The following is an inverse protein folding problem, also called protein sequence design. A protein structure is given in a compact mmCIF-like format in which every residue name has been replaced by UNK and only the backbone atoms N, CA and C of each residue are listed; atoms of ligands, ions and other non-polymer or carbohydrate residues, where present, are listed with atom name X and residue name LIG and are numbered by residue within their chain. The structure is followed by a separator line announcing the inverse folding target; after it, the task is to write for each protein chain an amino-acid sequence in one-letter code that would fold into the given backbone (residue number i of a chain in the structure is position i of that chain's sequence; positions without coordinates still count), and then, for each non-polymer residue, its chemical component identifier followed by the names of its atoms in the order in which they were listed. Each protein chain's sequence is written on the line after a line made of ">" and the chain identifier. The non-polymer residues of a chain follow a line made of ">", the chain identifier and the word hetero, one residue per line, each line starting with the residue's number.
data_IF_662764975341
#
_entry.id   IF_662764975341
#
_cell.length_a   1.000
_cell.length_b   1.000
_cell.length_c   1.000
_cell.angle_alpha   90.00
_cell.angle_beta   90.00
_cell.angle_gamma   90.00
#
_symmetry.space_group_name_H-M   'P 1'
#
loop_
_entity.id
_entity.type
_entity.pdbx_description
1 polymer ?
#
# COMPACT_ATOMS: atom_id res chain seq x y z
N UNK A 1 18.31 16.26 -9.83
CA UNK A 1 16.52 16.95 -10.29
C UNK A 1 16.01 16.20 -9.35
N UNK A 2 15.24 16.85 -7.98
CA UNK A 2 14.33 16.12 -7.48
C UNK A 2 13.24 15.48 -8.52
N UNK A 3 12.87 14.44 -8.27
CA UNK A 3 12.24 13.98 -9.21
C UNK A 3 10.48 14.09 -8.56
N UNK A 4 10.58 14.41 -6.99
CA UNK A 4 8.50 15.03 -6.43
C UNK A 4 9.10 15.99 -5.74
N UNK A 5 7.74 16.83 -4.95
CA UNK A 5 7.91 17.80 -4.22
C UNK A 5 8.76 18.84 -4.80
N UNK A 6 8.64 19.44 -5.87
CA UNK A 6 9.25 20.32 -7.00
C UNK A 6 8.03 21.15 -7.28
N UNK A 7 7.06 21.50 -6.97
CA UNK A 7 5.49 21.92 -7.05
C UNK A 7 4.56 20.80 -8.20
N UNK A 8 5.48 20.04 -8.90
CA UNK A 8 4.43 19.40 -9.76
C UNK A 8 2.60 19.22 -9.40
N UNK A 9 3.14 18.60 -7.85
CA UNK A 9 1.91 18.00 -7.41
C UNK A 9 0.84 19.43 -7.03
N UNK A 10 1.33 20.33 -7.00
CA UNK A 10 -0.11 21.62 -6.56
C UNK A 10 -0.17 21.89 -8.44
N UNK A 11 0.74 21.95 -9.22
CA UNK A 11 0.17 22.09 -11.03
C UNK A 11 -0.62 21.33 -11.02
N UNK A 12 -0.81 20.11 -10.85
CA UNK A 12 -1.73 18.88 -11.20
C UNK A 12 -2.85 19.14 -10.66
N UNK A 13 -2.90 20.33 -9.18
CA UNK A 13 -4.41 20.30 -8.69
C UNK A 13 -4.43 21.72 -9.52
N UNK A 14 -4.38 22.82 -9.50
CA UNK A 14 -4.73 23.48 -10.40
C UNK A 14 -4.94 23.53 -11.82
N UNK A 15 -4.08 22.09 -12.65
CA UNK A 15 -4.64 21.75 -13.98
C UNK A 15 -6.18 20.93 -13.79
N UNK A 16 -5.88 20.10 -12.86
CA UNK A 16 -7.80 19.49 -13.16
C UNK A 16 -8.47 20.76 -12.93
N UNK A 17 -8.36 21.24 -11.52
CA UNK A 17 -9.18 22.00 -10.72
C UNK A 17 -9.38 23.32 -11.90
N UNK A 18 -8.81 24.07 -12.86
CA UNK A 18 -8.73 25.04 -13.87
C UNK A 18 -9.48 23.96 -15.14
N UNK A 19 -10.07 22.69 -15.06
CA UNK A 19 -10.89 22.73 -16.61
C UNK A 19 -12.47 22.96 -16.57
N UNK A 20 -12.11 23.64 -17.45
CA UNK A 20 -14.00 24.48 -17.83
C UNK A 20 -15.00 23.81 -18.13
N UNK A 21 -15.06 22.32 -17.35
CA UNK A 21 -16.05 21.69 -17.28
C UNK A 21 -15.81 20.39 -16.43
N UNK A 22 -15.37 21.31 -15.11
CA UNK A 22 -15.11 20.42 -14.07
C UNK A 22 -16.13 20.23 -13.12
N UNK A 23 -17.88 20.47 -13.39
CA UNK A 23 -18.56 20.07 -13.03
C UNK A 23 -18.91 18.68 -13.61
N UNK A 24 -18.50 18.87 -14.65
CA UNK A 24 -18.48 17.46 -15.14
C UNK A 24 -17.70 16.07 -14.95
N UNK A 25 -16.60 16.64 -13.89
CA UNK A 25 -15.95 15.89 -13.72
C UNK A 25 -15.99 15.13 -12.05
N UNK A 26 -16.89 16.34 -11.42
CA UNK A 26 -17.39 15.95 -10.50
C UNK A 26 -17.96 14.70 -9.67
N UNK A 27 -17.77 13.85 -8.74
CA UNK A 27 -18.50 12.79 -8.23
C UNK A 27 -18.11 11.41 -9.36
N UNK A 28 -17.12 11.62 -10.19
CA UNK A 28 -16.77 10.73 -11.68
C UNK A 28 -14.97 10.71 -10.95
N UNK A 29 -15.18 9.36 -11.04
CA UNK A 29 -13.12 8.49 -10.52
C UNK A 29 -12.59 8.22 -11.43
N UNK A 30 -13.34 8.16 -12.44
CA UNK A 30 -12.68 7.43 -13.74
C UNK A 30 -12.10 9.05 -14.49
N UNK A 31 -13.58 9.61 -14.63
CA UNK A 31 -12.61 11.37 -15.35
C UNK A 31 -11.40 11.97 -14.41
N UNK A 32 -11.55 11.86 -13.33
CA UNK A 32 -10.44 12.54 -12.45
C UNK A 32 -9.15 11.49 -12.97
N UNK A 33 -9.21 10.51 -12.68
CA UNK A 33 -8.00 9.38 -12.69
C UNK A 33 -7.93 9.93 -14.67
N UNK A 34 -8.13 10.19 -15.40
CA UNK A 34 -8.38 10.58 -17.50
C UNK A 34 -7.32 11.82 -17.12
N UNK A 35 -7.71 12.76 -16.30
CA UNK A 35 -7.33 13.99 -15.91
C UNK A 35 -5.78 14.12 -15.59
N UNK A 36 -5.62 13.40 -14.19
CA UNK A 36 -3.98 12.62 -13.91
C UNK A 36 -3.42 12.05 -15.05
N UNK A 37 -4.23 11.29 -15.52
CA UNK A 37 -3.12 10.69 -17.06
C UNK A 37 -2.90 11.59 -18.26
N UNK A 38 -3.92 12.66 -18.41
CA UNK A 38 -3.22 13.58 -19.17
C UNK A 38 -2.41 14.88 -18.62
N UNK A 39 -2.15 14.91 -17.76
CA UNK A 39 -1.11 15.93 -17.16
C UNK A 39 0.26 15.09 -16.94
N UNK A 40 0.32 13.74 -16.37
CA UNK A 40 1.01 12.83 -16.33
C UNK A 40 2.00 12.88 -17.93
N UNK A 41 1.39 12.98 -18.86
CA UNK A 41 1.88 13.33 -20.24
C UNK A 41 2.82 14.27 -20.53
N UNK A 42 3.47 15.08 -20.03
CA UNK A 42 4.16 16.02 -19.57
C UNK A 42 4.70 15.74 -18.54
N UNK A 43 4.12 15.60 -17.29
CA UNK A 43 5.04 15.78 -15.71
C UNK A 43 5.29 14.05 -15.49
N UNK A 44 6.40 13.92 -15.30
CA UNK A 44 6.43 12.62 -14.38
C UNK A 44 5.79 12.44 -13.12
N UNK A 45 4.98 11.17 -12.77
CA UNK A 45 4.60 11.33 -11.00
C UNK A 45 4.78 9.74 -11.09
N UNK A 46 5.26 9.71 -9.33
CA UNK A 46 5.06 8.23 -8.93
C UNK A 46 4.43 7.54 -8.43
N UNK A 47 3.59 7.28 -9.58
CA UNK A 47 1.86 6.33 -9.41
C UNK A 47 1.95 5.05 -10.16
N UNK A 48 1.60 4.51 -9.25
CA UNK A 48 1.10 2.72 -9.33
C UNK A 48 1.39 2.56 -10.83
N UNK A 49 0.49 3.14 -11.44
CA UNK A 49 0.07 3.23 -13.08
C UNK A 49 -1.00 2.53 -13.58
N UNK A 50 -1.35 2.42 -14.97
CA UNK A 50 -2.74 1.61 -15.33
C UNK A 50 -2.39 -0.40 -14.90
N UNK A 51 -1.19 -0.96 -15.25
CA UNK A 51 -1.10 -2.14 -15.21
C UNK A 51 -1.13 -2.70 -14.20
N UNK A 52 -0.43 -1.75 -12.90
CA UNK A 52 0.02 -2.17 -11.50
C UNK A 52 -1.35 -2.25 -10.92
N UNK A 53 -1.64 -1.02 -11.44
CA UNK A 53 -3.22 -0.40 -10.83
C UNK A 53 -4.45 -1.47 -11.21
N UNK A 54 -4.44 -2.42 -12.57
CA UNK A 54 -4.79 -3.01 -12.97
C UNK A 54 -4.97 -4.76 -11.75
N UNK A 55 -3.81 -5.29 -11.30
CA UNK A 55 -3.65 -6.49 -11.09
C UNK A 55 -4.42 -6.01 -9.58
N UNK A 56 -4.03 -4.45 -8.41
CA UNK A 56 -4.65 -4.47 -7.38
C UNK A 56 -6.10 -4.46 -7.34
N UNK A 57 -6.47 -3.51 -8.92
CA UNK A 57 -8.18 -3.90 -8.53
C UNK A 57 -8.77 -5.22 -9.03
N UNK A 58 -8.61 -6.23 -9.86
CA UNK A 58 -8.32 -7.47 -10.01
C UNK A 58 -8.56 -8.09 -8.65
N UNK A 59 -7.62 -8.06 -7.61
CA UNK A 59 -7.21 -8.74 -6.24
C UNK A 59 -8.41 -7.71 -5.47
N UNK A 60 -8.58 -6.73 -5.80
CA UNK A 60 -9.81 -6.38 -4.79
C UNK A 60 -11.44 -6.75 -5.30
N UNK A 61 -11.52 -7.02 -6.51
CA UNK A 61 -12.68 -7.50 -7.08
C UNK A 61 -12.37 -9.42 -6.55
N UNK A 62 -11.45 -10.23 -6.38
CA UNK A 62 -11.39 -10.95 -5.91
C UNK A 62 -11.76 -11.12 -4.11
N UNK A 63 -10.83 -10.41 -3.48
CA UNK A 63 -10.74 -10.40 -1.98
C UNK A 63 -11.92 -10.05 -1.51
N UNK A 64 -12.70 -8.91 -2.19
CA UNK A 64 -13.64 -8.08 -1.38
C UNK A 64 -13.53 -7.82 -0.39
N UNK A 65 -11.91 -6.70 -0.12
CA UNK A 65 -12.11 -6.55 1.34
C UNK A 65 -13.61 -5.37 1.84
N UNK A 66 -13.58 -5.63 3.06
CA UNK A 66 -14.60 -4.52 3.64
C UNK A 66 -13.71 -3.54 4.36
N UNK A 67 -12.07 -3.33 4.85
CA UNK A 67 -11.39 -2.79 5.13
C UNK A 67 -10.02 -2.83 4.42
N UNK A 68 -9.53 -2.02 3.19
CA UNK A 68 -8.28 -2.09 3.26
C UNK A 68 -7.41 -0.52 3.12
N UNK A 69 -6.10 -0.41 3.28
CA UNK A 69 -5.16 0.34 3.92
C UNK A 69 -4.08 0.56 2.52
N UNK A 70 -4.05 1.71 2.29
CA UNK A 70 -2.66 1.94 1.12
C UNK A 70 -1.46 2.77 2.35
N UNK A 71 -0.39 2.14 2.22
CA UNK A 71 0.21 2.83 2.68
C UNK A 71 1.40 3.76 1.73
N UNK A 72 1.51 5.07 1.35
CA UNK A 72 2.12 5.94 0.42
C UNK A 72 0.89 6.41 -0.36
N UNK A 73 0.12 7.74 0.04
CA UNK A 73 -1.48 8.22 -0.72
C UNK A 73 -0.41 9.18 -2.21
N UNK A 74 0.83 9.69 -1.76
CA UNK A 74 1.34 10.31 -2.96
C UNK A 74 0.20 11.32 -3.11
N UNK A 75 -0.08 11.68 -4.39
CA UNK A 75 -1.21 13.08 -4.84
C UNK A 75 -2.60 11.93 -4.67
N UNK A 76 -2.92 10.72 -4.82
CA UNK A 76 -4.30 10.20 -4.51
C UNK A 76 -4.66 9.26 -5.69
N UNK A 77 -4.14 9.56 -6.89
CA UNK A 77 -4.02 8.13 -7.63
C UNK A 77 -4.20 6.89 -7.78
N UNK A 78 -4.30 6.35 -6.74
CA UNK A 78 -4.17 4.66 -6.56
C UNK A 78 -5.34 5.05 -5.07
N UNK A 79 -5.51 5.95 -4.63
CA UNK A 79 -6.65 6.08 -3.54
C UNK A 79 -8.00 6.58 -4.58
N UNK A 80 -7.63 7.13 -5.19
CA UNK A 80 -9.13 6.95 -6.73
C UNK A 80 -9.33 6.13 -6.68
N UNK A 81 -8.65 5.15 -7.54
CA UNK A 81 -8.28 3.50 -8.55
C UNK A 81 -8.80 2.71 -7.26
N UNK A 82 -8.35 2.76 -6.30
CA UNK A 82 -8.58 1.19 -5.22
C UNK A 82 -9.88 2.03 -4.53
N UNK A 83 -9.79 3.14 -4.12
CA UNK A 83 -10.93 3.46 -3.07
C UNK A 83 -12.15 3.21 -4.10
N UNK A 84 -12.79 3.63 -5.64
CA UNK A 84 -13.33 3.43 -6.14
C UNK A 84 -13.52 1.62 -6.22
N UNK A 85 -12.76 0.95 -6.65
CA UNK A 85 -12.77 -0.77 -6.82
C UNK A 85 -13.71 -1.06 -5.66
N UNK A 86 -12.82 -0.54 -3.98
CA UNK A 86 -13.39 -0.88 -2.92
C UNK A 86 -14.74 -0.97 -2.85
N UNK A 87 -14.91 0.38 -3.09
CA UNK A 87 -17.01 0.93 -3.22
C UNK A 87 -17.75 -0.10 -4.17
N UNK A 88 -17.08 -0.29 -5.23
CA UNK A 88 -17.79 -1.55 -6.39
C UNK A 88 -17.53 -2.84 -5.50
N UNK A 89 -16.73 -3.43 -4.98
CA UNK A 89 -16.79 -4.40 -3.89
C UNK A 89 -17.62 -4.94 -3.27
N UNK A 90 -18.11 -3.91 -2.61
CA UNK A 90 -19.25 -3.50 -1.34
C UNK A 90 -18.35 -3.19 -0.14
N UNK A 91 -17.29 -2.97 -0.13
CA UNK A 91 -16.43 -2.52 1.05
C UNK A 91 -16.70 -1.17 1.47
N UNK A 92 -16.64 -0.94 2.60
CA UNK A 92 -16.68 -0.02 3.49
C UNK A 92 -15.68 0.83 3.96
N UNK A 93 -14.81 0.61 4.12
CA UNK A 93 -13.11 1.84 4.60
C UNK A 93 -12.37 1.60 3.90
N UNK A 94 -11.51 2.57 2.90
CA UNK A 94 -10.81 2.88 2.50
C UNK A 94 -9.47 3.82 3.24
N UNK A 95 -8.21 3.61 3.74
CA UNK A 95 -7.41 4.40 4.74
C UNK A 95 -6.13 4.89 3.68
N UNK A 96 -5.84 5.84 3.17
CA UNK A 96 -5.09 6.13 2.95
C UNK A 96 -3.99 7.17 3.35
N UNK A 97 -2.82 6.40 4.03
CA UNK A 97 -1.60 7.06 4.83
C UNK A 97 -0.22 7.97 4.22
N UNK A 98 -0.43 9.27 4.24
CA UNK A 98 0.36 10.10 3.47
C UNK A 98 1.26 10.89 4.66
N UNK A 99 2.94 10.77 4.54
CA UNK A 99 3.45 11.37 5.20
C UNK A 99 3.46 13.27 5.26
N UNK A 100 3.64 13.23 3.96
CA UNK A 100 3.64 14.95 3.34
C UNK A 100 1.85 15.27 3.42
N UNK A 101 2.00 16.53 4.28
CA UNK A 101 1.09 17.27 4.50
C UNK A 101 0.22 18.05 3.35
N UNK A 102 0.96 18.28 2.21
CA UNK A 102 0.58 18.70 1.06
C UNK A 102 -0.06 17.87 0.34
N UNK A 103 0.59 16.32 -0.05
CA UNK A 103 0.34 15.96 -0.94
C UNK A 103 -0.96 14.93 -0.48
N UNK A 104 -0.67 14.74 0.99
CA UNK A 104 -2.39 14.39 1.15
C UNK A 104 -3.72 15.25 1.30
N UNK A 105 -3.14 16.99 1.65
CA UNK A 105 -3.97 17.74 1.11
C UNK A 105 -4.61 17.69 -0.30
N UNK A 106 -3.99 17.53 -1.36
CA UNK A 106 -4.00 17.79 -3.02
C UNK A 106 -5.35 16.10 -3.02
N UNK A 107 -4.64 14.60 -2.44
CA UNK A 107 -5.33 13.66 -2.58
C UNK A 107 -6.96 13.94 -2.09
N UNK A 108 -7.19 14.45 -0.57
CA UNK A 108 -8.04 14.72 -0.28
C UNK A 108 -9.06 15.51 -1.00
N UNK A 109 -8.61 16.41 -1.70
CA UNK A 109 -9.38 17.32 -3.12
C UNK A 109 -9.60 16.59 -3.91
N UNK A 110 -8.90 15.72 -4.59
CA UNK A 110 -9.29 14.61 -5.94
C UNK A 110 -9.76 13.80 -5.09
N UNK A 111 -10.12 13.67 -3.96
CA UNK A 111 -11.01 12.25 -3.03
C UNK A 111 -12.02 13.06 -3.29
N UNK A 112 -12.09 14.01 -2.55
CA UNK A 112 -13.45 14.95 -2.51
C UNK A 112 -14.13 14.88 -4.22
N UNK A 113 -13.26 15.56 -5.09
CA UNK A 113 -13.67 15.99 -6.79
C UNK A 113 -13.97 14.87 -7.43
N UNK A 114 -13.67 13.17 -7.47
CA UNK A 114 -13.76 11.95 -7.39
C UNK A 114 -15.15 11.78 -6.89
N UNK A 115 -15.68 12.18 -5.61
CA UNK A 115 -17.35 11.84 -5.23
C UNK A 115 -16.94 10.46 -4.25
N UNK A 116 -15.48 10.48 -3.28
CA UNK A 116 -15.19 8.65 -2.69
C UNK A 116 -15.02 9.06 -1.58
N UNK A 117 -15.16 10.69 -0.81
CA UNK A 117 -15.63 10.54 0.67
C UNK A 117 -16.19 9.97 1.96
N UNK A 118 -16.83 9.22 1.29
CA UNK A 118 -17.76 8.33 1.81
C UNK A 118 -17.13 6.67 2.85
N UNK A 119 -15.92 6.77 1.44
CA UNK A 119 -15.26 5.67 1.58
C UNK A 119 -13.64 6.03 1.68
N UNK A 120 -13.27 7.08 1.13
CA UNK A 120 -11.90 7.14 1.49
C UNK A 120 -11.70 7.80 2.32
N UNK A 121 -10.89 7.47 3.00
CA UNK A 121 -10.15 8.77 4.55
C UNK A 121 -8.44 8.79 4.12
N UNK A 122 -7.81 10.06 4.10
CA UNK A 122 -6.71 10.54 4.36
C UNK A 122 -6.09 10.36 5.45
N UNK A 123 -5.13 9.99 5.92
CA UNK A 123 -4.10 10.16 7.25
C UNK A 123 -2.94 10.91 7.00
N UNK A 124 -2.70 12.05 7.49
CA UNK A 124 -2.12 12.44 7.64
C UNK A 124 -0.38 12.32 8.70
N UNK A 125 0.51 12.02 8.49
CA UNK A 125 1.81 11.42 9.35
C UNK A 125 2.46 10.37 8.78
N UNK A 126 3.55 9.63 9.21
CA UNK A 126 4.23 8.42 9.40
C UNK A 126 3.18 7.31 9.46
N UNK A 127 3.49 6.38 8.52
CA UNK A 127 2.60 5.42 8.41
C UNK A 127 2.26 4.09 10.04
N UNK A 128 3.29 3.89 10.45
CA UNK A 128 3.55 3.28 11.64
C UNK A 128 2.72 4.18 12.99
N UNK A 129 2.63 5.69 13.06
CA UNK A 129 1.77 6.17 13.60
C UNK A 129 0.23 5.92 13.77
N UNK A 130 0.13 6.40 12.61
CA UNK A 130 -1.12 6.28 11.76
C UNK A 130 -1.91 4.97 12.14
N UNK A 131 -1.12 3.83 11.83
CA UNK A 131 -1.56 2.26 11.87
C UNK A 131 -2.09 2.09 13.61
N UNK A 132 -1.05 2.10 14.66
CA UNK A 132 -1.02 2.22 15.73
C UNK A 132 -2.74 2.80 16.42
N UNK A 133 -2.77 4.33 15.52
CA UNK A 133 -3.87 5.35 16.18
C UNK A 133 -4.93 4.60 15.62
N UNK A 134 -5.12 3.94 13.93
CA UNK A 134 -6.20 3.46 13.97
C UNK A 134 -6.64 2.04 14.47
N UNK A 135 -5.62 1.23 15.37
CA UNK A 135 -5.90 -0.13 15.55
C UNK A 135 -6.65 0.17 17.53
N UNK A 136 -5.73 1.29 18.17
CA UNK A 136 -5.75 1.67 19.34
C UNK A 136 -7.09 2.61 19.46
N UNK A 137 -7.73 3.45 18.64
CA UNK A 137 -9.04 3.92 18.38
C UNK A 137 -10.04 3.07 18.24
N UNK A 138 -9.62 1.94 18.14
CA UNK A 138 -10.60 0.79 17.75
C UNK A 138 -11.38 1.14 16.66
N UNK A 139 -10.97 1.68 15.28
CA UNK A 139 -11.41 2.53 14.11
C UNK A 139 -11.31 1.04 13.27
N UNK A 140 -10.08 0.52 13.56
CA UNK A 140 -9.99 -0.65 12.22
C UNK A 140 -8.97 -1.96 13.34
N UNK A 141 -9.56 -2.87 13.37
CA UNK A 141 -9.13 -4.30 13.85
C UNK A 141 -8.62 -5.19 13.23
N UNK A 142 -8.74 -5.34 11.71
CA UNK A 142 -8.58 -6.00 10.94
C UNK A 142 -8.63 -5.61 9.50
N UNK A 143 -7.26 -5.66 8.77
CA UNK A 143 -7.24 -5.46 7.27
C UNK A 143 -7.32 -6.60 6.38
N UNK A 144 -8.29 -6.75 5.69
CA UNK A 144 -8.51 -7.85 4.29
C UNK A 144 -7.21 -7.33 3.41
N UNK A 145 -7.13 -6.44 2.85
CA UNK A 145 -6.54 -6.35 2.08
C UNK A 145 -5.55 -4.80 2.36
N UNK A 146 -3.73 -4.80 2.31
CA UNK A 146 -3.24 -3.42 2.39
C UNK A 146 -2.51 -3.74 1.16
N UNK A 147 -2.42 -2.64 0.67
CA UNK A 147 -1.43 -2.16 -0.48
C UNK A 147 -0.22 -1.23 0.09
N UNK A 148 1.30 -1.55 -0.54
CA UNK A 148 2.01 -1.01 0.15
C UNK A 148 2.88 -0.25 -0.46
N UNK A 149 3.41 0.93 -0.49
CA UNK A 149 3.60 1.65 -1.58
C UNK A 149 4.55 2.80 -0.85
N UNK A 150 5.06 2.92 -0.08
CA UNK A 150 5.11 3.91 0.55
C UNK A 150 7.21 3.84 0.78
N UNK A 151 7.26 4.55 2.28
CA UNK A 151 8.95 4.57 1.71
C UNK A 151 9.60 3.65 2.69
N UNK A 152 10.37 2.86 1.37
CA UNK A 152 10.85 1.11 1.56
C UNK A 152 11.23 0.41 2.61
N UNK A 153 12.78 1.43 3.38
CA UNK A 153 12.69 0.71 4.77
C UNK A 153 11.53 0.41 5.44
N UNK A 154 10.39 1.35 5.56
CA UNK A 154 9.45 0.97 6.40
C UNK A 154 8.85 -0.10 6.15
N UNK A 155 8.68 -0.61 5.04
CA UNK A 155 7.50 -2.14 4.69
C UNK A 155 7.42 -3.14 5.87
N UNK A 156 9.06 -3.46 6.55
CA UNK A 156 9.36 -4.59 7.12
C UNK A 156 8.97 -4.24 8.74
N UNK A 157 9.17 -2.96 9.01
CA UNK A 157 8.33 -2.61 10.39
C UNK A 157 6.96 -2.35 10.61
N UNK A 158 6.13 -1.81 9.54
CA UNK A 158 4.73 -1.29 9.39
C UNK A 158 4.17 -2.64 9.75
N UNK A 159 4.70 -3.98 8.42
CA UNK A 159 3.89 -4.99 8.77
C UNK A 159 4.40 -5.83 9.93
N UNK A 160 5.22 -5.84 10.32
CA UNK A 160 5.75 -6.51 11.95
C UNK A 160 4.57 -5.42 12.90
N UNK A 161 4.53 -4.41 13.10
CA UNK A 161 3.46 -3.61 13.56
C UNK A 161 2.15 -4.26 13.07
N UNK A 162 1.38 -4.06 12.38
CA UNK A 162 0.43 -4.78 11.96
C UNK A 162 0.46 -6.02 11.95
N UNK A 163 1.06 -7.19 12.14
CA UNK A 163 1.22 -8.28 12.75
C UNK A 163 1.13 -8.01 14.33
N UNK A 164 1.59 -7.70 15.14
CA UNK A 164 1.50 -7.66 16.47
C UNK A 164 0.79 -7.05 16.93
N UNK A 165 -0.34 -5.83 16.24
CA UNK A 165 -1.17 -5.54 16.52
C UNK A 165 -2.57 -6.97 16.79
N UNK A 166 -2.21 -7.55 15.45
CA UNK A 166 -3.52 -8.64 15.13
C UNK A 166 -4.16 -7.90 13.86
N UNK A 167 -4.14 -6.36 13.04
CA UNK A 167 -4.21 -6.18 12.27
C UNK A 167 -4.13 -6.83 10.76
N UNK A 168 -2.75 -7.46 10.53
CA UNK A 168 -2.58 -8.36 9.52
C UNK A 168 -2.59 -9.79 10.40
N UNK A 169 -3.86 -10.94 10.08
CA UNK A 169 -4.00 -12.36 10.70
C UNK A 169 -4.22 -13.22 9.01
N UNK A 170 -4.60 -14.11 9.29
CA UNK A 170 -5.13 -15.35 8.63
C UNK A 170 -5.97 -14.78 7.45
N UNK A 171 -5.81 -14.98 6.51
CA UNK A 171 -6.97 -14.43 5.30
C UNK A 171 -6.72 -12.54 4.68
N UNK A 172 -5.76 -12.07 5.72
CA UNK A 172 -5.25 -10.64 5.19
C UNK A 172 -4.56 -11.05 3.70
N UNK A 173 -4.64 -9.96 3.01
CA UNK A 173 -3.88 -10.05 1.77
C UNK A 173 -3.06 -8.88 1.65
N UNK A 174 -1.28 -9.36 1.24
CA UNK A 174 -0.64 -7.74 1.33
C UNK A 174 -0.43 -7.47 -0.42
N UNK A 175 -0.53 -6.46 -1.01
CA UNK A 175 0.24 -5.83 -2.19
C UNK A 175 1.18 -5.01 -2.06
N UNK A 176 2.38 -5.04 -2.46
CA UNK A 176 3.92 -4.24 -2.18
C UNK A 176 4.42 -4.01 -3.75
N UNK A 177 4.50 -2.60 -3.33
CA UNK A 177 4.80 -2.20 -5.15
C UNK A 177 6.68 -2.02 -4.91
N UNK A 178 7.31 -2.17 -5.98
CA UNK A 178 8.67 -1.94 -6.32
C UNK A 178 9.52 -2.76 -5.69
N UNK A 179 8.96 -3.60 -5.35
CA UNK A 179 9.96 -4.57 -4.39
C UNK A 179 11.00 -5.48 -5.19
N UNK A 180 11.14 -4.99 -6.78
CA UNK A 180 11.82 -5.35 -7.63
C UNK A 180 12.85 -4.14 -8.09
N UNK A 181 12.81 -3.29 -8.23
CA UNK A 181 13.00 -2.35 -8.42
C UNK A 181 12.76 -0.91 -8.63
N UNK A 182 12.67 0.03 -7.23
CA UNK A 182 14.25 0.21 -6.75
C UNK A 182 14.30 -1.11 -6.23
N UNK A 183 13.98 -2.00 -5.48
CA UNK A 183 13.68 -3.01 -4.52
C UNK A 183 13.78 -3.07 -3.37
N UNK A 184 13.55 -3.96 -2.43
CA UNK A 184 13.07 -4.13 -1.27
C UNK A 184 13.60 -5.63 -0.88
N UNK A 185 14.88 -6.22 -1.19
CA UNK A 185 15.19 -7.58 -0.57
C UNK A 185 14.78 -7.99 0.78
N UNK A 186 14.76 -6.97 1.70
CA UNK A 186 14.86 -7.62 3.08
C UNK A 186 13.21 -8.01 2.97
N UNK A 187 12.25 -7.23 3.07
CA UNK A 187 10.53 -7.29 2.31
C UNK A 187 10.61 -8.94 1.95
N UNK A 188 11.36 -8.92 1.00
CA UNK A 188 11.00 -9.81 -0.03
C UNK A 188 11.89 -11.25 1.09
N UNK A 189 12.62 -11.41 1.63
CA UNK A 189 13.21 -12.41 2.38
C UNK A 189 11.57 -12.50 3.64
N UNK A 190 11.84 -11.57 4.20
CA UNK A 190 10.47 -12.20 5.71
C UNK A 190 9.44 -12.11 5.37
N UNK A 191 8.52 -11.78 3.78
CA UNK A 191 7.33 -12.53 3.54
C UNK A 191 7.41 -13.76 2.92
N UNK A 192 8.35 -14.08 2.46
CA UNK A 192 9.20 -15.82 2.33
C UNK A 192 10.01 -16.76 2.84
N UNK A 193 9.98 -15.94 4.39
CA UNK A 193 10.33 -16.78 5.36
C UNK A 193 9.36 -18.03 6.27
N UNK A 194 10.64 -19.19 6.44
CA UNK A 194 9.33 -19.80 6.90
C UNK A 194 9.05 -19.71 8.69
N UNK A 195 8.15 -20.19 9.26
CA UNK A 195 7.87 -20.09 10.59
C UNK A 195 9.30 -20.35 11.46
N UNK A 196 9.64 -21.70 11.27
CA UNK A 196 11.18 -21.66 11.69
C UNK A 196 12.46 -20.72 11.89
N UNK A 197 12.27 -20.03 10.66
CA UNK A 197 13.08 -18.80 10.50
C UNK A 197 12.59 -17.30 10.92
N UNK A 198 11.31 -17.27 11.05
CA UNK A 198 10.63 -16.06 12.32
C UNK A 198 11.33 -16.44 13.53
N UNK A 199 10.82 -17.49 13.77
CA UNK A 199 10.59 -17.72 15.09
C UNK A 199 12.20 -17.48 15.77
N UNK A 200 13.05 -18.48 15.03
CA UNK A 200 14.75 -17.69 15.29
C UNK A 200 14.95 -16.82 14.97
N UNK A 201 15.01 -15.86 14.32
CA UNK A 201 14.78 -14.49 14.08
C UNK A 201 14.27 -13.80 15.41
N UNK A 202 13.05 -13.75 16.07
CA UNK A 202 12.68 -13.45 17.21
C UNK A 202 13.21 -13.46 18.51
N UNK A 203 14.18 -14.65 18.20
CA UNK A 203 15.17 -14.93 19.64
C UNK A 203 15.71 -13.69 20.13
N UNK A 204 15.91 -12.92 18.78
CA UNK A 204 17.03 -11.56 19.09
C UNK A 204 16.62 -10.41 19.32
N UNK A 205 15.29 -10.18 20.06
CA UNK A 205 14.08 -9.23 20.26
C UNK A 205 14.07 -8.66 18.94
N UNK A 206 12.83 -7.41 19.14
CA UNK A 206 12.78 -6.61 18.52
C UNK A 206 13.40 -5.99 17.52
N UNK A 207 12.95 -5.34 16.15
CA UNK A 207 13.69 -4.79 15.25
C UNK A 207 13.97 -3.19 15.71
N UNK A 208 15.29 -2.44 16.23
CA UNK A 208 15.09 -1.41 16.58
C UNK A 208 15.61 -0.29 15.38
N UNK A 209 15.58 -0.81 14.12
CA UNK A 209 16.21 0.20 12.98
C UNK A 209 15.52 -0.58 11.76
N UNK A 210 15.80 0.28 11.03
CA UNK A 210 15.24 -0.27 9.55
C UNK A 210 15.99 -1.45 8.84
N UNK A 211 15.72 -2.24 8.00
CA UNK A 211 16.83 -2.57 7.23
C UNK A 211 16.67 -2.16 5.75
N UNK A 212 18.18 -1.54 5.60
CA UNK A 212 18.22 -1.26 4.59
C UNK A 212 19.38 -1.76 3.17
N UNK A 213 19.64 -3.48 3.64
CA UNK A 213 20.24 -4.09 3.08
C UNK A 213 19.55 -4.10 1.70
N UNK A 214 20.25 -4.21 0.22
CA UNK A 214 20.15 -3.80 -1.05
C UNK A 214 19.00 -2.61 -1.42
N UNK A 215 19.00 -1.81 -0.49
CA UNK A 215 18.50 -1.01 -1.01
C UNK A 215 18.96 0.37 -1.30
N UNK A 216 18.97 1.20 -2.43
CA UNK A 216 19.90 2.21 -2.67
C UNK A 216 20.06 3.18 -1.59
N UNK A 217 21.18 3.81 -1.30
CA UNK A 217 21.20 5.08 -0.30
C UNK A 217 20.28 6.60 -0.43
N UNK A 218 20.13 6.22 -2.36
CA UNK A 218 19.11 7.42 -2.58
C UNK A 218 17.44 7.38 -1.68
N UNK A 219 17.21 5.76 -2.37
CA UNK A 219 15.86 5.22 -1.50
C UNK A 219 15.90 5.11 -0.06
N UNK A 220 17.04 5.01 0.34
CA UNK A 220 16.47 4.60 2.02
C UNK A 220 16.39 6.19 2.65
N UNK A 221 17.19 7.20 1.96
CA UNK A 221 17.61 8.44 2.57
C UNK A 221 16.34 9.32 1.98
N UNK A 222 15.65 9.27 0.92
CA UNK A 222 15.13 10.35 0.15
C UNK A 222 13.81 10.71 1.07
N UNK A 223 13.39 10.29 1.74
CA UNK A 223 11.44 11.00 1.61
C UNK A 223 12.43 11.34 3.94
N UNK A 224 13.01 10.37 4.53
CA UNK A 224 12.88 10.83 5.83
C UNK A 224 14.46 11.19 6.88
N UNK A 225 15.28 10.91 5.94
CA UNK A 225 16.58 11.32 6.20
C UNK A 225 17.17 10.39 7.21
N UNK A 226 18.62 10.84 7.14
CA UNK A 226 19.56 9.30 8.02
C UNK A 226 19.01 8.85 9.27
N UNK A 227 18.89 9.65 10.41
CA UNK A 227 18.65 9.17 11.57
C UNK A 227 17.10 8.78 11.94
N UNK A 228 16.52 8.24 11.11
CA UNK A 228 15.06 7.95 10.60
C UNK A 228 15.12 6.12 11.32
N UNK A 229 13.97 6.23 12.13
CA UNK A 229 13.92 4.78 12.73
C UNK A 229 12.10 4.31 13.05
N UNK A 230 12.02 3.22 13.23
CA UNK A 230 10.70 2.89 13.13
C UNK A 230 10.00 3.44 15.04
N UNK A 231 9.10 3.86 14.93
CA UNK A 231 8.68 4.51 16.41
C UNK A 231 8.01 3.11 17.45
N UNK A 232 7.62 2.31 16.47
CA UNK A 232 7.05 1.37 17.50
C UNK A 232 8.31 -0.30 17.57
N UNK A 233 8.91 -0.83 18.51
CA UNK A 233 10.23 -1.76 18.51
C UNK A 233 9.09 -3.35 18.43
N UNK A 234 8.95 -4.14 17.63
CA UNK A 234 8.04 -5.01 17.66
C UNK A 234 8.80 -6.31 17.31
N UNK A 235 8.28 -7.42 17.40
CA UNK A 235 8.42 -8.23 16.68
C UNK A 235 8.17 -8.75 15.52
N UNK A 236 6.51 -8.52 15.81
CA UNK A 236 5.49 -9.35 14.35
C UNK A 236 4.73 -10.34 15.11
N UNK A 237 4.51 -11.17 14.31
CA UNK A 237 4.09 -12.22 14.64
C UNK A 237 4.74 -13.64 13.81
N UNK A 238 5.68 -14.43 14.52
CA UNK A 238 6.61 -15.14 13.61
C UNK A 238 5.43 -16.33 13.41
N UNK A 239 4.29 -16.47 13.48
CA UNK A 239 3.22 -17.69 13.49
C UNK A 239 2.68 -17.49 12.36
N UNK A 240 2.82 -16.37 11.95
CA UNK A 240 2.01 -16.09 10.30
C UNK A 240 3.11 -16.39 9.27
N UNK A 241 2.75 -16.64 7.95
CA UNK A 241 3.29 -17.05 7.03
C UNK A 241 2.89 -16.53 5.65
N UNK A 242 3.50 -16.51 4.87
CA UNK A 242 3.04 -15.91 3.89
C UNK A 242 3.00 -16.54 2.44
N UNK A 243 1.84 -16.87 1.67
CA UNK A 243 2.29 -17.94 0.23
C UNK A 243 2.46 -16.42 -0.92
N UNK A 244 3.24 -16.25 -1.14
CA UNK A 244 3.71 -14.94 -2.27
C UNK A 244 4.05 -15.38 -3.68
N UNK A 245 3.53 -14.29 -4.12
CA UNK A 245 3.34 -14.36 -6.23
C UNK A 245 3.94 -13.05 -6.52
N UNK A 246 5.10 -13.26 -6.96
CA UNK A 246 5.70 -11.99 -7.70
C UNK A 246 4.82 -11.62 -9.16
N UNK A 247 4.26 -10.68 -9.84
CA UNK A 247 3.54 -10.16 -10.85
C UNK A 247 4.95 -9.71 -11.82
N UNK A 248 5.48 -10.45 -13.01
CA UNK A 248 6.36 -9.71 -13.38
C UNK A 248 5.54 -9.34 -14.58
N UNK A 249 5.87 -8.43 -15.24
CA UNK A 249 7.32 -7.30 -15.07
C UNK A 249 7.38 -6.58 -14.33
N UNK A 250 6.28 -6.12 -13.55
CA UNK A 250 5.94 -5.06 -12.98
C UNK A 250 6.01 -4.83 -11.29
N UNK A 251 6.96 -5.77 -11.11
CA UNK A 251 7.87 -5.90 -10.02
C UNK A 251 6.46 -5.74 -8.76
N UNK A 252 5.33 -6.14 -8.86
CA UNK A 252 4.40 -6.14 -7.43
C UNK A 252 4.41 -7.63 -6.82
N UNK A 253 4.57 -7.48 -5.78
CA UNK A 253 4.49 -9.05 -4.93
C UNK A 253 2.93 -8.84 -3.87
N UNK A 254 2.54 -9.93 -4.49
CA UNK A 254 0.93 -10.45 -3.58
C UNK A 254 1.44 -11.13 -2.75
N UNK A 255 1.10 -10.97 -1.88
CA UNK A 255 1.26 -12.16 -0.61
C UNK A 255 -0.32 -12.89 0.38
N UNK A 256 -0.28 -13.98 0.77
CA UNK A 256 -1.35 -14.52 1.22
C UNK A 256 -1.16 -14.74 2.41
N UNK A 257 -1.82 -14.35 3.45
CA UNK A 257 -1.74 -14.22 4.78
C UNK A 257 -2.49 -15.57 5.42
N UNK A 258 -1.51 -16.39 5.91
CA UNK A 258 -2.11 -18.05 6.72
C UNK A 258 -1.49 -17.99 8.00
N UNK A 259 -2.44 -18.48 9.03
CA UNK A 259 -1.17 -18.93 10.52
C UNK A 259 -1.12 -20.82 10.00
N UNK A 260 -0.32 -20.65 10.84
CA UNK A 260 0.42 -22.19 11.23
C UNK A 260 0.01 -23.28 11.73
N UNK A 261 -1.15 -23.74 11.63
CA UNK A 261 -1.81 -24.55 12.23
C UNK A 261 -1.47 -25.92 11.94
N UNK A 262 -0.56 -26.88 12.09
CA UNK A 262 -0.49 -27.65 12.17
C UNK A 262 0.54 -27.97 10.79
N UNK A 263 0.61 -29.87 10.49
CA UNK A 263 1.46 -29.51 9.06
C UNK A 263 0.50 -28.90 7.59
N UNK A 264 0.94 -28.73 6.78
CA UNK A 264 0.57 -28.18 5.90
C UNK A 264 0.16 -29.32 4.53
N UNK A 265 -1.34 -28.88 4.43
CA UNK A 265 -2.25 -29.98 3.43
C UNK A 265 -1.84 -29.15 2.13
N UNK A 266 -0.88 -28.78 1.09
CA UNK A 266 -0.81 -28.40 0.36
C UNK A 266 -1.85 -28.67 -0.73
N UNK A 267 -2.26 -27.31 -1.03
CA UNK A 267 -3.37 -27.10 -1.69
C UNK A 267 -2.58 -26.85 -2.99
N UNK A 268 -2.78 -27.83 -4.08
CA UNK A 268 -1.60 -27.27 -5.06
C UNK A 268 -2.00 -26.46 -6.16
N UNK A 269 -0.76 -25.93 -6.50
CA UNK A 269 -0.61 -24.61 -7.23
C UNK A 269 -1.66 -24.99 -8.48
N UNK A 270 -2.96 -25.53 -8.79
CA UNK A 270 -3.76 -25.71 -9.60
C UNK A 270 -4.93 -24.88 -9.83
N UNK A 271 -4.80 -24.24 -8.34
CA UNK A 271 -6.46 -23.32 -8.16
C UNK A 271 -5.52 -22.28 -9.26
N UNK A 272 -4.95 -21.38 -8.98
CA UNK A 272 -4.25 -20.53 -9.64
C UNK A 272 -4.50 -20.44 -11.66
N UNK A 273 -4.48 -21.59 -12.03
CA UNK A 273 -4.31 -22.20 -13.43
C UNK A 273 -6.08 -21.80 -14.24
N UNK A 274 -7.50 -21.85 -13.49
CA UNK A 274 -8.44 -21.64 -13.81
C UNK A 274 -9.10 -20.24 -13.54
N UNK A 275 -8.19 -19.25 -14.28
CA UNK A 275 -9.15 -18.15 -14.40
C UNK A 275 -9.58 -18.24 -15.96
N UNK A 276 -11.05 -18.57 -15.90
CA UNK A 276 -11.53 -18.29 -17.78
C UNK A 276 -11.23 -17.40 -18.51
N UNK A 277 -10.48 -17.78 -19.11
CA UNK A 277 -10.19 -16.47 -20.58
C UNK A 277 -12.05 -16.22 -21.11
N UNK A 278 -12.21 -14.86 -20.77
CA UNK A 278 -13.04 -14.45 -21.82
C UNK A 278 -12.73 -12.79 -21.37
#
# INVERSE_FOLDING_TARGET
>A
MRQYDDGRELQLLHFIYGQPNIEEVQGNPQKVLDLIHEFEKQHFFMNVGAEKGKVVTDLIAEVKPHTMIELGGYVGYSAILFGDAVRRAGGKRYFSLELNPTFAAITNLLVELAGLRDIVRVLVGRSDSSLHKLYTSGEVKHVELMFIDHYKPGYISDLKLCEHLGMISAGSVLAADNVLYPGNPPYLEYVRSTVEQKRETAKNGPTTGYDTRGISDWTAHAFMGKDNKPVYDVIGNPNLVYESKLNQPEGLQVSFCSSFCGPILWRTADSFDRMPSR
#
